data_IF_806158828338
#
_entry.id   IF_806158828338
#
_cell.length_a   1.000
_cell.length_b   1.000
_cell.length_c   1.000
_cell.angle_alpha   90.00
_cell.angle_beta   90.00
_cell.angle_gamma   90.00
#
_symmetry.space_group_name_H-M   'P 1'
#
loop_
_entity.id
_entity.type
_entity.pdbx_description
1 polymer ?
#
# COMPACT_ATOMS: atom_id res chain seq x y z
N UNK A 1 19.96 21.12 -9.61
CA UNK A 1 19.06 19.84 -9.18
C UNK A 1 18.62 19.95 -7.63
N UNK A 2 17.04 19.90 -7.42
CA UNK A 2 17.29 19.55 -6.03
C UNK A 2 17.37 18.03 -5.64
N UNK A 3 18.21 18.05 -4.43
CA UNK A 3 18.88 17.08 -3.51
C UNK A 3 17.56 16.45 -2.75
N UNK A 4 18.10 14.92 -3.15
CA UNK A 4 16.40 13.89 -2.49
C UNK A 4 16.35 14.25 -1.17
N UNK A 5 15.41 14.38 -1.22
CA UNK A 5 14.38 14.58 0.10
C UNK A 5 14.58 13.01 1.15
N UNK A 6 14.49 12.16 1.11
CA UNK A 6 14.48 10.99 1.51
C UNK A 6 16.06 10.89 2.64
N UNK A 7 15.84 11.08 3.99
CA UNK A 7 16.63 11.14 4.94
C UNK A 7 17.69 9.60 5.17
N UNK A 8 18.78 9.70 5.01
CA UNK A 8 19.63 9.00 5.36
C UNK A 8 19.85 8.26 6.82
N UNK A 9 18.94 8.97 7.51
CA UNK A 9 19.02 8.82 9.06
C UNK A 9 17.80 8.42 10.05
N UNK A 10 16.63 7.47 9.27
CA UNK A 10 15.40 6.47 9.54
C UNK A 10 16.24 5.91 10.95
N UNK A 11 17.33 5.54 10.83
CA UNK A 11 17.89 4.57 12.55
C UNK A 11 17.44 5.90 13.56
N UNK A 12 17.96 7.01 13.27
CA UNK A 12 18.23 8.11 14.12
C UNK A 12 17.02 8.84 14.75
N UNK A 13 15.45 8.55 14.16
CA UNK A 13 14.63 9.20 14.19
C UNK A 13 14.02 7.77 15.16
N UNK A 14 14.48 6.55 14.77
CA UNK A 14 13.71 5.59 15.56
C UNK A 14 14.64 5.75 17.01
N UNK A 15 15.67 5.98 17.64
CA UNK A 15 16.22 6.73 18.14
C UNK A 15 15.62 7.97 18.91
N UNK A 16 15.44 8.99 18.75
CA UNK A 16 14.82 10.27 18.65
C UNK A 16 12.96 9.47 19.18
N UNK A 17 12.74 8.77 18.76
CA UNK A 17 11.27 8.66 19.25
C UNK A 17 10.87 8.13 20.04
N UNK A 18 10.08 8.69 21.23
CA UNK A 18 10.20 8.73 22.68
C UNK A 18 9.26 7.43 23.50
N UNK A 19 9.00 6.85 22.42
CA UNK A 19 8.30 5.16 22.14
C UNK A 19 9.23 3.86 21.80
N UNK A 20 9.14 2.95 22.17
CA UNK A 20 9.42 1.66 21.50
C UNK A 20 8.87 1.67 20.13
N UNK A 21 10.11 1.20 19.05
CA UNK A 21 10.03 0.87 17.74
C UNK A 21 10.50 -0.42 17.84
N UNK A 22 8.98 -1.63 17.73
CA UNK A 22 9.65 -2.39 17.35
C UNK A 22 10.47 -3.30 16.01
N UNK A 23 11.80 -3.63 16.09
CA UNK A 23 12.67 -3.77 14.97
C UNK A 23 12.63 -5.54 14.79
N UNK A 24 13.25 -5.82 13.99
CA UNK A 24 13.71 -7.02 13.60
C UNK A 24 15.34 -7.46 15.06
N UNK A 25 15.73 -6.63 15.77
CA UNK A 25 16.32 -6.68 16.14
C UNK A 25 16.03 -6.48 18.02
N UNK A 26 14.66 -6.32 18.25
CA UNK A 26 14.07 -5.63 19.25
C UNK A 26 12.37 -6.01 18.61
N UNK A 27 12.07 -7.60 18.73
CA UNK A 27 10.92 -7.74 18.40
C UNK A 27 9.60 -7.57 19.14
N UNK A 28 9.83 -7.71 20.24
CA UNK A 28 9.00 -7.99 21.46
C UNK A 28 9.22 -6.97 22.31
N UNK A 29 7.70 -6.00 23.10
CA UNK A 29 7.92 -4.69 24.25
C UNK A 29 6.66 -5.56 25.08
N UNK A 30 6.59 -5.64 26.38
CA UNK A 30 5.98 -6.11 27.33
C UNK A 30 5.18 -4.24 27.87
N UNK A 31 4.01 -4.47 28.39
CA UNK A 31 3.67 -3.33 29.22
C UNK A 31 2.71 -3.94 30.01
N UNK A 32 1.98 -3.38 31.23
CA UNK A 32 1.01 -3.44 31.78
C UNK A 32 -0.02 -2.83 32.09
N UNK A 33 -1.26 -2.91 31.80
CA UNK A 33 -1.94 -2.04 31.75
C UNK A 33 -3.38 -2.38 32.87
N UNK A 34 -3.75 -1.63 33.66
CA UNK A 34 -4.68 -2.54 34.95
C UNK A 34 -4.37 -3.94 35.22
N UNK A 35 -3.09 -4.02 35.78
CA UNK A 35 -2.84 -5.32 35.98
C UNK A 35 -2.70 -6.85 35.18
N UNK A 36 -2.88 -6.32 34.08
CA UNK A 36 -2.65 -7.13 32.77
C UNK A 36 -1.19 -7.42 32.25
N UNK A 37 -0.43 -8.11 32.39
CA UNK A 37 0.60 -8.19 31.73
C UNK A 37 0.84 -8.60 29.84
N UNK A 38 1.33 -7.43 29.08
CA UNK A 38 0.52 -7.49 27.35
C UNK A 38 2.04 -7.51 26.61
N UNK A 39 1.92 -8.45 26.00
CA UNK A 39 3.42 -8.35 24.75
C UNK A 39 2.91 -7.91 23.63
N UNK A 40 3.77 -7.27 23.11
CA UNK A 40 3.28 -6.65 21.39
C UNK A 40 4.78 -7.40 21.07
N UNK A 41 3.88 -8.21 19.94
CA UNK A 41 5.23 -8.62 18.97
C UNK A 41 5.37 -8.33 17.31
N UNK A 42 6.28 -7.63 17.20
CA UNK A 42 6.44 -7.14 16.25
C UNK A 42 6.69 -8.12 14.66
N UNK A 43 5.56 -7.70 13.48
CA UNK A 43 5.76 -8.86 12.17
C UNK A 43 6.11 -7.53 11.54
N UNK A 44 7.73 -7.57 10.63
CA UNK A 44 8.03 -6.39 9.81
C UNK A 44 7.41 -7.07 8.77
N UNK A 45 7.26 -6.67 7.67
CA UNK A 45 7.27 -6.86 6.12
C UNK A 45 8.15 -8.12 5.37
N UNK A 46 7.56 -9.22 5.34
CA UNK A 46 8.64 -10.00 4.55
C UNK A 46 8.71 -9.63 3.41
N UNK A 47 8.60 -8.80 2.45
CA UNK A 47 8.58 -8.87 1.33
C UNK A 47 9.95 -7.70 1.50
N UNK A 48 10.28 -6.94 2.10
CA UNK A 48 11.26 -5.89 2.18
C UNK A 48 12.83 -6.63 2.33
N UNK A 49 12.20 -8.00 2.77
CA UNK A 49 13.55 -8.50 3.22
C UNK A 49 13.92 -10.15 2.06
N UNK A 50 13.81 -9.20 0.28
CA UNK A 50 14.02 -10.74 -0.71
C UNK A 50 15.22 -10.24 -0.62
N UNK A 51 16.40 -10.83 0.29
CA UNK A 51 18.10 -11.17 -0.78
C UNK A 51 17.43 -12.94 -1.58
N UNK A 52 18.19 -12.94 -2.12
CA UNK A 52 17.95 -14.09 -2.48
C UNK A 52 17.86 -15.14 -1.60
N UNK A 53 17.20 -16.17 -1.17
CA UNK A 53 16.76 -17.37 -0.21
C UNK A 53 16.02 -17.18 0.49
N UNK A 54 15.30 -15.96 0.26
CA UNK A 54 13.83 -16.18 1.03
C UNK A 54 12.99 -17.29 1.43
N UNK A 55 12.73 -17.94 2.63
CA UNK A 55 12.46 -19.19 2.83
C UNK A 55 10.89 -18.62 3.90
N UNK A 56 9.75 -18.76 3.24
CA UNK A 56 8.53 -18.65 4.43
C UNK A 56 8.46 -19.43 5.45
N UNK A 57 8.92 -20.85 5.38
CA UNK A 57 8.59 -21.67 6.81
C UNK A 57 9.78 -21.25 7.61
N UNK A 58 10.69 -20.72 7.29
CA UNK A 58 11.59 -20.19 7.93
C UNK A 58 10.94 -19.11 8.77
N UNK A 59 10.65 -18.08 7.98
CA UNK A 59 10.58 -16.37 8.37
C UNK A 59 9.86 -17.29 9.53
N UNK A 60 8.38 -17.85 9.15
CA UNK A 60 7.06 -17.90 10.08
C UNK A 60 7.81 -19.22 11.31
N UNK A 61 8.72 -19.79 11.25
CA UNK A 61 9.46 -20.55 12.34
C UNK A 61 9.87 -19.34 13.15
N UNK A 62 10.71 -18.50 12.97
CA UNK A 62 11.55 -17.27 13.51
C UNK A 62 10.75 -16.42 14.16
N UNK A 63 9.05 -16.32 13.59
CA UNK A 63 8.13 -15.30 14.08
C UNK A 63 7.59 -16.03 15.48
N UNK A 64 7.18 -17.11 15.13
CA UNK A 64 6.49 -18.65 15.88
C UNK A 64 7.45 -18.14 17.22
N UNK A 65 8.70 -18.83 17.22
CA UNK A 65 9.72 -18.86 18.53
C UNK A 65 9.50 -17.23 19.04
N UNK A 66 9.33 -16.26 18.84
CA UNK A 66 9.40 -14.76 18.89
C UNK A 66 7.99 -14.61 20.52
N UNK A 67 7.04 -15.53 19.23
CA UNK A 67 5.41 -15.29 19.93
C UNK A 67 5.73 -16.18 21.04
N UNK A 68 5.85 -17.38 21.04
CA UNK A 68 6.24 -18.44 22.78
C UNK A 68 7.25 -17.60 23.26
N UNK A 69 8.10 -17.06 22.83
CA UNK A 69 8.68 -16.13 24.34
C UNK A 69 8.04 -14.96 24.61
N UNK A 70 7.11 -14.38 24.21
CA UNK A 70 6.58 -13.17 24.82
C UNK A 70 5.04 -14.06 25.59
N UNK A 71 4.25 -14.79 25.00
CA UNK A 71 3.42 -16.15 26.06
C UNK A 71 4.10 -16.14 26.98
N UNK A 72 5.45 -16.26 27.36
CA UNK A 72 6.21 -17.10 28.69
C UNK A 72 5.83 -15.67 30.38
N UNK A 73 5.82 -14.95 29.38
CA UNK A 73 5.89 -13.47 30.11
C UNK A 73 4.69 -12.91 30.12
N UNK A 74 3.18 -12.85 29.61
CA UNK A 74 2.39 -12.40 29.19
C UNK A 74 1.15 -13.11 29.60
N UNK A 75 0.26 -12.06 29.67
CA UNK A 75 -1.12 -12.84 29.84
C UNK A 75 -2.13 -12.23 28.37
N UNK A 76 -1.64 -12.16 27.79
CA UNK A 76 -1.88 -11.03 26.39
C UNK A 76 -0.96 -11.16 25.36
N UNK A 77 -0.95 -11.66 24.40
CA UNK A 77 -0.10 -11.52 23.07
C UNK A 77 -0.60 -10.97 22.05
N UNK A 78 -0.44 -9.57 21.47
CA UNK A 78 -1.12 -9.12 20.57
C UNK A 78 0.34 -8.72 19.29
N UNK A 79 0.05 -9.34 18.15
CA UNK A 79 1.00 -9.52 16.93
C UNK A 79 1.16 -7.95 16.44
N UNK A 80 1.74 -7.04 16.01
CA UNK A 80 1.53 -6.04 15.01
C UNK A 80 1.99 -6.04 13.97
N UNK A 81 1.29 -6.36 12.91
CA UNK A 81 1.99 -6.66 11.89
C UNK A 81 1.96 -6.11 10.65
N UNK A 82 3.18 -5.69 9.93
CA UNK A 82 2.74 -4.99 9.01
C UNK A 82 2.89 -6.17 7.72
N UNK A 83 2.85 -7.40 7.56
CA UNK A 83 3.06 -8.20 6.52
C UNK A 83 2.08 -7.78 5.54
N UNK A 84 0.64 -7.59 5.54
CA UNK A 84 -0.30 -7.35 4.84
C UNK A 84 -1.87 -8.30 4.98
N UNK A 85 -2.45 -7.28 4.37
CA UNK A 85 -3.98 -7.88 4.69
C UNK A 85 -4.24 -9.59 4.78
N UNK A 86 -3.64 -10.27 3.19
CA UNK A 86 -3.68 -11.80 2.77
C UNK A 86 -2.59 -12.10 3.93
N UNK A 87 -1.42 -11.81 3.95
CA UNK A 87 -0.38 -12.63 4.62
C UNK A 87 -0.48 -12.66 6.28
N UNK A 88 -1.19 -11.44 6.53
CA UNK A 88 -1.64 -11.45 7.85
C UNK A 88 -3.02 -12.77 8.27
N UNK A 89 -4.02 -12.80 7.49
CA UNK A 89 -5.20 -13.74 7.37
C UNK A 89 -4.57 -15.08 7.37
N UNK A 90 -3.65 -15.27 6.40
CA UNK A 90 -3.00 -16.52 6.64
C UNK A 90 -2.20 -16.84 7.50
N UNK A 91 -0.89 -15.80 7.91
CA UNK A 91 -0.31 -16.00 9.52
C UNK A 91 -1.56 -16.63 10.63
N UNK A 92 -2.93 -15.99 10.76
CA UNK A 92 -3.86 -15.94 11.59
C UNK A 92 -4.16 -17.74 11.60
N UNK A 93 -3.98 -18.18 10.35
CA UNK A 93 -4.06 -19.89 10.68
C UNK A 93 -3.20 -21.10 10.93
N UNK A 94 -1.50 -20.42 10.80
CA UNK A 94 -0.52 -20.67 10.94
C UNK A 94 0.32 -20.35 12.70
N UNK A 95 0.13 -19.44 12.96
CA UNK A 95 0.74 -19.10 14.62
C UNK A 95 0.00 -19.71 15.74
N UNK A 96 0.17 -19.75 16.71
CA UNK A 96 -0.38 -20.39 18.01
C UNK A 96 0.15 -19.68 19.09
N UNK A 97 -0.74 -19.30 19.88
CA UNK A 97 -0.23 -18.08 21.28
C UNK A 97 -0.39 -16.92 21.14
N UNK A 98 -1.07 -16.72 19.49
CA UNK A 98 -1.39 -14.64 19.63
C UNK A 98 -3.10 -14.90 19.30
N UNK A 99 -3.29 -13.75 20.55
CA UNK A 99 -4.54 -13.44 20.66
C UNK A 99 -5.43 -12.90 20.04
N UNK A 100 -4.79 -11.64 19.23
CA UNK A 100 -5.47 -10.58 18.24
C UNK A 100 -4.17 -10.35 17.77
N UNK A 101 -4.44 -10.18 15.72
CA UNK A 101 -3.29 -9.60 14.99
C UNK A 101 -3.92 -7.99 14.70
N UNK A 102 -3.27 -7.30 14.78
CA UNK A 102 -3.11 -6.17 14.28
C UNK A 102 -2.24 -5.90 12.90
N UNK A 103 -3.40 -5.41 12.21
CA UNK A 103 -2.81 -5.48 10.53
C UNK A 103 -2.60 -4.27 10.28
N UNK A 104 -1.70 -4.18 9.41
CA UNK A 104 -1.44 -3.03 8.35
C UNK A 104 -0.88 -3.19 6.97
N UNK A 105 -0.29 -2.19 6.54
CA UNK A 105 -0.14 -2.18 4.66
C UNK A 105 -0.94 -2.49 4.03
N UNK A 106 -2.16 -3.18 4.27
CA UNK A 106 -2.81 -3.40 3.50
C UNK A 106 -3.76 -2.37 3.66
N UNK A 107 -4.19 -1.59 4.33
CA UNK A 107 -4.92 -0.38 4.26
C UNK A 107 -6.35 -1.07 4.17
N UNK A 108 -6.50 -1.58 4.58
CA UNK A 108 -7.82 -2.34 4.85
C UNK A 108 -8.68 -1.96 6.02
N UNK A 109 -10.16 -1.45 6.26
CA UNK A 109 -10.88 -1.00 7.24
C UNK A 109 -12.02 -1.99 6.92
N UNK A 110 -12.34 -2.52 8.06
CA UNK A 110 -13.02 -3.28 8.74
C UNK A 110 -13.69 -3.19 10.10
N UNK A 111 -14.92 -2.87 10.19
CA UNK A 111 -15.37 -2.24 11.16
C UNK A 111 -15.82 -3.20 12.53
N UNK A 112 -15.26 -4.66 12.30
CA UNK A 112 -15.39 -5.89 13.13
C UNK A 112 -13.97 -6.50 13.22
N UNK A 113 -13.91 -7.17 14.11
CA UNK A 113 -12.86 -8.73 14.12
C UNK A 113 -12.69 -9.56 13.05
N UNK A 114 -12.07 -9.64 11.89
CA UNK A 114 -11.88 -10.81 10.98
C UNK A 114 -11.59 -11.86 11.16
N UNK A 115 -12.04 -13.12 11.21
CA UNK A 115 -11.31 -14.44 11.54
C UNK A 115 -11.90 -15.69 10.32
N UNK A 116 -10.90 -16.33 9.89
CA UNK A 116 -11.02 -17.37 8.62
C UNK A 116 -11.61 -18.54 9.22
N UNK A 117 -13.17 -18.50 8.31
CA UNK A 117 -14.27 -19.41 8.92
C UNK A 117 -13.82 -20.80 8.95
N UNK A 118 -12.81 -21.10 7.63
CA UNK A 118 -12.43 -22.43 7.23
C UNK A 118 -11.38 -23.25 8.55
N UNK A 119 -11.32 -22.30 9.52
CA UNK A 119 -10.29 -22.13 10.70
C UNK A 119 -10.83 -22.12 12.14
N UNK A 120 -11.32 -22.75 12.88
CA UNK A 120 -11.94 -22.80 14.00
C UNK A 120 -11.02 -22.24 15.14
N UNK A 121 -9.61 -22.36 15.10
CA UNK A 121 -8.34 -21.59 15.75
C UNK A 121 -8.07 -20.60 15.35
N UNK A 122 -8.60 -20.00 13.97
CA UNK A 122 -8.09 -18.59 13.34
C UNK A 122 -7.66 -17.28 14.52
N UNK A 123 -6.25 -17.03 14.32
CA UNK A 123 -6.77 -15.67 15.41
C UNK A 123 -7.62 -14.65 14.91
N UNK A 124 -8.01 -13.71 15.54
CA UNK A 124 -8.90 -12.73 14.74
C UNK A 124 -7.89 -11.55 14.83
N UNK A 125 -8.42 -10.91 13.41
CA UNK A 125 -7.76 -10.07 13.11
C UNK A 125 -8.27 -8.14 12.78
N UNK A 126 -7.71 -7.88 13.45
CA UNK A 126 -8.08 -5.98 13.55
C UNK A 126 -7.77 -5.11 11.85
N UNK A 127 -8.44 -4.53 11.48
CA UNK A 127 -7.93 -4.28 10.58
C UNK A 127 -8.51 -2.52 10.22
N UNK A 128 -7.96 -1.93 10.57
CA UNK A 128 -8.25 -0.19 11.44
C UNK A 128 -8.12 0.96 10.02
N UNK A 129 -7.91 0.08 9.36
CA UNK A 129 -7.94 1.45 8.02
C UNK A 129 -6.51 2.12 7.95
N UNK A 130 -6.67 3.46 6.92
CA UNK A 130 -5.41 4.05 7.11
C UNK A 130 -5.53 5.58 7.10
N UNK A 131 -4.61 6.38 6.50
CA UNK A 131 -4.17 7.96 6.50
C UNK A 131 -4.87 8.59 8.02
N UNK A 132 -5.29 8.22 8.87
CA UNK A 132 -5.83 8.56 9.45
C UNK A 132 -7.05 9.05 9.65
N UNK A 133 -7.99 8.32 9.06
CA UNK A 133 -9.42 8.75 8.27
C UNK A 133 -10.24 7.97 10.10
N UNK A 134 -9.40 7.30 10.87
CA UNK A 134 -10.42 6.91 12.30
C UNK A 134 -9.46 6.24 12.89
N UNK A 135 -9.80 5.65 14.20
CA UNK A 135 -8.70 4.69 14.70
C UNK A 135 -9.81 4.04 15.37
N UNK A 136 -9.11 2.37 16.41
CA UNK A 136 -9.92 1.08 16.64
C UNK A 136 -9.57 1.77 18.04
N UNK A 137 -11.34 1.52 19.17
CA UNK A 137 -10.83 1.34 20.28
C UNK A 137 -11.03 -0.53 20.20
N UNK A 138 -10.46 -1.00 21.08
CA UNK A 138 -10.39 -2.42 21.50
C UNK A 138 -10.97 -2.44 23.39
N UNK A 139 -11.71 -2.98 23.66
CA UNK A 139 -12.17 -3.64 24.79
C UNK A 139 -12.06 -4.80 25.16
N UNK A 140 -10.99 -5.08 25.91
CA UNK A 140 -10.94 -6.48 26.64
C UNK A 140 -11.16 -7.10 27.73
N UNK A 141 -11.72 -8.15 27.61
CA UNK A 141 -12.91 -8.60 28.70
C UNK A 141 -12.03 -10.76 28.67
N UNK A 142 -11.31 -10.51 29.92
CA UNK A 142 -10.83 -11.96 30.23
C UNK A 142 -12.05 -12.91 30.78
N UNK A 143 -12.58 -14.08 30.36
CA UNK A 143 -12.87 -15.47 30.79
C UNK A 143 -12.37 -16.66 31.14
N UNK A 144 -11.58 -16.56 32.10
CA UNK A 144 -10.94 -17.53 32.46
C UNK A 144 -9.57 -17.94 32.11
N UNK A 145 -9.14 -18.25 30.99
CA UNK A 145 -7.97 -17.82 30.17
C UNK A 145 -7.80 -17.48 28.45
N UNK A 146 -9.36 -17.13 28.47
CA UNK A 146 -9.75 -16.86 26.99
C UNK A 146 -9.95 -15.25 27.30
N UNK A 147 -9.42 -14.67 26.08
CA UNK A 147 -9.56 -13.03 25.54
C UNK A 147 -11.11 -13.16 24.81
N UNK A 148 -11.97 -11.85 25.31
CA UNK A 148 -13.18 -11.50 24.76
C UNK A 148 -12.57 -10.09 24.19
N UNK A 149 -12.84 -9.44 22.72
CA UNK A 149 -12.28 -8.79 22.41
C UNK A 149 -14.10 -7.93 21.30
N UNK A 150 -14.51 -6.57 22.33
CA UNK A 150 -14.96 -6.01 21.58
C UNK A 150 -14.34 -5.30 20.44
N UNK A 151 -14.34 -4.75 19.37
CA UNK A 151 -13.67 -3.34 18.48
C UNK A 151 -15.15 -2.72 18.17
N UNK A 152 -14.61 -1.01 18.54
CA UNK A 152 -15.51 -0.01 18.04
C UNK A 152 -14.11 0.90 17.23
N UNK A 153 -14.96 1.10 16.15
CA UNK A 153 -14.57 1.62 15.20
C UNK A 153 -14.48 3.82 15.17
N UNK A 154 -14.26 4.01 15.60
CA UNK A 154 -14.15 6.12 15.59
C UNK A 154 -13.73 6.50 14.36
N UNK A 155 -14.69 6.33 13.38
CA UNK A 155 -14.26 7.67 12.07
C UNK A 155 -14.38 9.04 12.80
N UNK A 156 -12.45 9.51 12.11
CA UNK A 156 -12.46 10.97 12.36
C UNK A 156 -13.06 11.53 11.20
N UNK A 157 -13.98 12.52 11.23
CA UNK A 157 -14.72 13.82 10.71
C UNK A 157 -14.07 15.02 10.79
N UNK A 158 -14.09 15.44 10.18
CA UNK A 158 -13.12 17.35 10.61
C UNK A 158 -13.78 18.08 11.26
N UNK A 159 -15.13 18.17 11.03
CA UNK A 159 -16.17 18.90 11.72
C UNK A 159 -16.86 18.28 13.26
N UNK A 160 -16.40 17.10 13.90
CA UNK A 160 -16.81 15.88 14.64
C UNK A 160 -15.62 16.62 16.28
N UNK A 161 -14.50 16.90 16.38
CA UNK A 161 -13.58 17.29 17.40
C UNK A 161 -12.58 18.38 17.02
N UNK A 162 -12.52 19.28 17.90
CA UNK A 162 -11.58 20.27 17.54
C UNK A 162 -10.54 19.60 17.68
N UNK A 163 -9.11 20.28 16.43
CA UNK A 163 -7.93 19.75 16.68
C UNK A 163 -7.41 20.54 17.99
N UNK A 164 -6.12 19.52 18.69
CA UNK A 164 -5.34 19.46 19.69
C UNK A 164 -4.32 20.68 19.07
N UNK A 165 -4.27 21.65 19.91
CA UNK A 165 -3.35 23.27 19.11
C UNK A 165 -2.33 23.08 19.87
N UNK A 166 -1.94 21.86 20.57
CA UNK A 166 -0.39 21.63 20.87
C UNK A 166 0.25 20.42 19.88
N UNK A 167 -0.13 19.89 19.02
CA UNK A 167 -0.21 18.66 18.04
C UNK A 167 -0.71 20.02 16.58
N UNK A 168 -0.94 20.69 16.40
CA UNK A 168 -1.76 21.83 15.14
C UNK A 168 0.07 22.61 15.26
N UNK A 169 0.54 23.40 16.59
CA UNK A 169 1.54 23.80 16.63
C UNK A 169 3.26 23.00 16.13
N UNK A 170 3.07 22.25 17.20
CA UNK A 170 4.06 21.27 16.52
C UNK A 170 3.96 20.85 15.11
N UNK A 171 3.38 20.30 14.33
CA UNK A 171 3.01 20.50 12.98
C UNK A 171 3.46 21.79 12.32
N UNK A 172 2.73 22.68 12.54
CA UNK A 172 3.41 24.20 12.25
C UNK A 172 5.01 24.26 12.12
N UNK A 173 5.35 24.21 13.02
CA UNK A 173 6.73 24.39 13.65
C UNK A 173 7.99 23.28 12.71
N UNK A 174 7.57 22.15 12.46
CA UNK A 174 7.94 21.03 11.25
C UNK A 174 7.98 21.29 10.17
N UNK A 175 6.90 21.91 9.78
CA UNK A 175 6.26 22.23 8.47
C UNK A 175 7.51 23.99 8.17
N UNK A 176 7.47 24.53 9.18
CA UNK A 176 7.78 25.84 8.74
C UNK A 176 8.79 26.28 7.78
N UNK A 177 9.95 25.51 7.61
CA UNK A 177 10.88 25.97 6.98
C UNK A 177 10.87 25.54 5.53
N UNK A 178 10.03 24.68 5.29
CA UNK A 178 9.60 24.26 4.08
C UNK A 178 8.04 24.27 3.52
N UNK A 179 7.45 25.28 4.61
CA UNK A 179 6.12 25.38 3.28
C UNK A 179 6.15 26.07 2.49
N UNK A 180 6.71 26.89 2.11
CA UNK A 180 6.92 27.82 0.81
C UNK A 180 7.05 26.72 -0.38
N UNK A 181 7.73 25.54 -0.42
CA UNK A 181 8.66 24.76 -0.70
C UNK A 181 7.03 23.48 -1.22
N UNK A 182 6.49 23.37 -0.05
CA UNK A 182 5.77 22.23 0.28
C UNK A 182 4.03 22.74 -0.54
N UNK A 183 3.66 24.20 -0.13
CA UNK A 183 2.23 24.68 -0.57
C UNK A 183 2.12 25.32 -1.59
N UNK A 184 2.90 25.18 -2.83
CA UNK A 184 3.41 25.16 -4.39
C UNK A 184 2.26 25.28 -4.72
N UNK A 185 1.35 25.43 -5.52
CA UNK A 185 0.14 25.88 -6.16
C UNK A 185 0.62 25.33 -7.52
N UNK A 186 0.04 24.04 -8.12
CA UNK A 186 0.36 23.18 -9.29
C UNK A 186 -0.99 23.84 -10.08
N UNK A 187 -1.77 22.88 -9.98
CA UNK A 187 -3.34 23.19 -10.84
C UNK A 187 -4.27 23.32 -10.05
N UNK A 188 -5.41 23.12 -10.63
CA UNK A 188 -6.95 22.97 -9.76
C UNK A 188 -7.34 21.19 -10.53
N UNK A 189 -8.30 20.71 -9.13
CA UNK A 189 -8.20 19.01 -9.35
C UNK A 189 -9.48 19.43 -10.13
N UNK A 190 -9.45 18.66 -11.74
CA UNK A 190 -10.86 19.09 -12.66
C UNK A 190 -11.46 18.15 -12.22
N UNK A 191 -11.50 16.86 -11.94
CA UNK A 191 -12.50 16.31 -11.01
C UNK A 191 -11.90 15.38 -9.39
N UNK A 192 -12.27 14.54 -9.47
CA UNK A 192 -11.56 13.53 -8.06
C UNK A 192 -10.08 12.95 -8.29
N UNK A 193 -9.43 13.29 -7.66
CA UNK A 193 -8.04 13.11 -7.59
C UNK A 193 -8.28 11.77 -6.60
N UNK A 194 -7.98 10.55 -6.99
CA UNK A 194 -7.29 9.29 -5.68
C UNK A 194 -6.42 8.18 -6.73
N UNK A 195 -6.01 7.87 -5.77
CA UNK A 195 -4.86 6.43 -6.08
C UNK A 195 -5.39 5.12 -5.93
N UNK A 196 -6.02 4.68 -4.91
CA UNK A 196 -6.23 3.40 -4.71
C UNK A 196 -7.40 2.84 -5.42
N UNK A 197 -7.33 1.87 -6.39
CA UNK A 197 -8.35 1.22 -6.86
C UNK A 197 -7.90 -0.24 -7.24
N UNK A 198 -8.53 -1.16 -7.52
CA UNK A 198 -7.57 -2.48 -8.33
C UNK A 198 -6.92 -2.65 -9.27
N UNK A 199 -7.76 -1.55 -10.72
CA UNK A 199 -7.29 -1.01 -11.94
C UNK A 199 -6.31 -0.28 -12.23
N UNK A 200 -7.16 0.91 -11.75
CA UNK A 200 -6.46 2.21 -11.93
C UNK A 200 -6.78 3.61 -11.30
N UNK A 201 -6.50 4.19 -10.43
CA UNK A 201 -7.03 5.85 -10.03
C UNK A 201 -6.63 6.74 -10.95
N UNK A 202 -7.55 7.74 -10.36
CA UNK A 202 -6.93 9.04 -11.56
C UNK A 202 -5.80 9.50 -10.92
N UNK A 203 -5.11 9.61 -9.98
CA UNK A 203 -4.18 10.04 -9.87
C UNK A 203 -2.70 9.33 -11.00
N UNK A 204 -3.30 7.93 -11.17
CA UNK A 204 -2.32 7.00 -11.63
C UNK A 204 -2.67 7.68 -13.14
N UNK A 205 -3.57 7.80 -13.36
CA UNK A 205 -4.01 8.79 -14.65
C UNK A 205 -2.74 10.15 -15.39
N UNK A 206 -2.59 10.49 -14.39
CA UNK A 206 -2.37 12.00 -14.42
C UNK A 206 -0.45 11.63 -14.53
N UNK A 207 -0.51 10.81 -13.51
CA UNK A 207 1.28 9.90 -13.61
C UNK A 207 1.99 9.39 -14.75
N UNK A 208 0.82 8.79 -15.23
CA UNK A 208 0.65 8.52 -16.41
C UNK A 208 1.24 9.46 -18.14
N UNK A 209 0.27 9.90 -17.90
CA UNK A 209 0.22 11.53 -18.50
C UNK A 209 1.80 12.58 -18.47
N UNK A 210 2.13 12.29 -17.29
CA UNK A 210 3.48 13.19 -16.82
C UNK A 210 4.74 11.98 -17.47
N UNK A 211 4.48 11.25 -17.50
CA UNK A 211 5.58 10.31 -17.88
C UNK A 211 5.32 9.80 -19.31
N UNK A 212 4.60 9.99 -20.06
CA UNK A 212 4.47 10.00 -21.67
C UNK A 212 5.40 10.99 -22.38
N UNK A 213 5.66 12.21 -21.52
CA UNK A 213 6.61 13.37 -21.72
C UNK A 213 7.76 13.41 -21.39
N UNK A 214 8.47 12.19 -21.18
CA UNK A 214 9.51 11.19 -21.24
C UNK A 214 9.93 10.74 -22.72
N UNK A 215 8.91 10.96 -23.41
CA UNK A 215 9.68 10.20 -24.59
C UNK A 215 9.32 9.10 -24.46
N UNK A 216 8.32 8.53 -23.60
CA UNK A 216 8.43 6.88 -23.69
C UNK A 216 6.93 6.37 -24.53
N UNK A 217 6.75 5.56 -25.18
CA UNK A 217 5.91 4.86 -25.74
C UNK A 217 4.50 4.43 -25.06
N UNK A 218 5.17 3.74 -24.04
CA UNK A 218 4.05 3.09 -22.75
C UNK A 218 4.44 3.50 -21.37
N UNK A 219 3.66 3.55 -20.65
CA UNK A 219 3.88 3.68 -19.34
C UNK A 219 3.71 2.70 -18.47
N UNK A 220 4.45 2.06 -17.02
CA UNK A 220 3.90 0.67 -16.06
C UNK A 220 4.02 1.47 -14.97
N UNK A 221 3.21 1.66 -13.96
CA UNK A 221 3.72 2.14 -12.89
C UNK A 221 2.94 0.98 -11.76
N UNK A 222 3.77 1.21 -10.69
CA UNK A 222 3.16 0.16 -9.52
C UNK A 222 1.88 0.85 -8.94
N UNK A 223 1.19 -0.42 -8.64
CA UNK A 223 -0.46 -0.40 -7.77
C UNK A 223 0.05 -0.28 -6.61
N UNK A 224 0.36 1.33 -6.38
CA UNK A 224 0.26 1.74 -5.25
C UNK A 224 -0.60 2.01 -4.24
N UNK A 225 -1.21 2.18 -3.15
CA UNK A 225 -2.40 2.25 -2.08
C UNK A 225 -1.99 3.50 -2.06
N UNK A 226 -1.01 3.95 -1.28
CA UNK A 226 -1.02 5.43 -0.72
C UNK A 226 -1.06 6.91 -1.94
N UNK A 227 -1.79 7.38 -1.19
CA UNK A 227 -1.89 8.88 -1.82
C UNK A 227 -3.41 9.40 -1.34
N UNK A 228 -3.44 10.84 -1.20
CA UNK A 228 -4.51 11.62 -0.68
C UNK A 228 -5.67 11.61 -1.74
N UNK A 229 -6.95 11.65 -1.39
CA UNK A 229 -7.99 11.88 -2.23
C UNK A 229 -8.17 13.51 -2.09
N UNK A 230 -8.52 14.10 -2.94
CA UNK A 230 -8.58 15.28 -3.94
C UNK A 230 -9.82 15.69 -4.53
N UNK A 231 -10.93 16.43 -4.09
CA UNK A 231 -12.18 16.71 -4.65
C UNK A 231 -11.92 17.77 -5.54
N UNK A 232 -13.20 17.84 -6.61
CA UNK A 232 -12.78 18.78 -7.54
C UNK A 232 -12.64 20.24 -7.53
N UNK A 233 -11.76 20.81 -7.85
CA UNK A 233 -11.99 22.44 -7.45
C UNK A 233 -10.62 22.91 -6.20
N UNK A 234 -10.65 21.22 -5.85
CA UNK A 234 -8.83 21.54 -4.78
C UNK A 234 -7.85 21.95 -5.60
N UNK A 235 -6.76 22.48 -4.75
CA UNK A 235 -5.44 23.18 -5.42
C UNK A 235 -4.89 21.79 -5.12
N UNK A 236 -4.08 21.74 -6.07
CA UNK A 236 -3.11 20.83 -6.45
C UNK A 236 -1.52 21.27 -5.59
N UNK A 237 -1.22 20.49 -5.18
CA UNK A 237 0.56 20.92 -4.33
C UNK A 237 1.30 20.13 -4.15
N UNK A 238 2.79 20.96 -4.46
CA UNK A 238 3.89 20.18 -4.30
C UNK A 238 4.03 18.83 -3.30
N UNK A 239 3.32 18.87 -2.26
CA UNK A 239 3.14 18.55 -0.93
C UNK A 239 2.16 16.86 -1.64
N UNK A 240 0.88 17.41 -2.25
CA UNK A 240 0.17 16.13 -2.40
C UNK A 240 1.16 15.41 -3.96
N UNK A 241 1.75 15.75 -4.69
CA UNK A 241 2.88 15.07 -5.48
C UNK A 241 3.89 14.06 -4.94
N UNK A 242 4.48 14.90 -3.45
CA UNK A 242 5.10 13.97 -2.57
C UNK A 242 4.42 12.36 -1.71
N UNK A 243 3.42 12.79 -1.40
CA UNK A 243 2.39 11.54 -0.82
C UNK A 243 2.27 10.42 -1.56
N UNK A 244 2.27 10.97 -2.92
CA UNK A 244 1.97 10.14 -3.97
C UNK A 244 3.51 8.56 -4.46
N UNK A 245 4.26 8.97 -3.84
CA UNK A 245 5.71 8.29 -3.80
C UNK A 245 6.23 7.94 -2.16
N UNK A 246 5.30 8.56 -1.01
CA UNK A 246 5.83 8.73 0.32
C UNK A 246 6.23 7.61 0.23
N UNK A 247 7.65 7.32 0.80
CA UNK A 247 8.68 6.31 1.06
C UNK A 247 10.26 5.73 0.52
N UNK A 248 10.15 6.41 -0.70
CA UNK A 248 11.44 6.65 -1.79
C UNK A 248 11.56 7.37 -2.33
N UNK A 249 12.97 7.63 -3.19
CA UNK A 249 12.73 9.24 -4.32
C UNK A 249 11.89 8.59 -5.47
N UNK A 250 11.52 7.43 -5.52
CA UNK A 250 10.99 6.91 -7.33
C UNK A 250 11.59 7.71 -7.97
N UNK A 251 12.65 7.53 -8.37
CA UNK A 251 13.53 7.82 -9.19
C UNK A 251 12.74 7.27 -10.81
N UNK A 252 12.61 7.59 -11.70
CA UNK A 252 12.03 7.29 -12.89
C UNK A 252 13.16 6.47 -13.60
N UNK A 253 13.07 4.95 -14.62
CA UNK A 253 13.43 4.55 -15.12
C UNK A 253 12.42 4.73 -16.95
N UNK A 254 13.69 4.88 -17.74
CA UNK A 254 12.73 5.16 -19.32
C UNK A 254 14.00 3.69 -19.92
N UNK A 255 13.29 3.09 -20.03
CA UNK A 255 13.85 1.75 -21.01
C UNK A 255 13.22 0.87 -21.63
N UNK A 256 14.01 0.08 -23.06
CA UNK A 256 13.24 -0.23 -23.64
C UNK A 256 12.67 -1.85 -23.00
N UNK A 257 11.48 -2.24 -23.60
CA UNK A 257 11.20 -3.06 -23.26
C UNK A 257 10.58 -3.95 -24.34
N UNK A 258 10.40 -5.71 -24.35
CA UNK A 258 9.84 -6.30 -25.04
C UNK A 258 8.72 -6.50 -24.87
N UNK A 259 7.54 -7.16 -25.96
CA UNK A 259 6.38 -7.54 -25.09
C UNK A 259 6.20 -8.62 -24.43
N UNK A 260 7.32 -10.22 -24.26
CA UNK A 260 7.10 -10.67 -22.74
C UNK A 260 7.85 -10.51 -22.03
N UNK A 261 8.66 -9.53 -22.03
CA UNK A 261 9.35 -8.75 -20.90
C UNK A 261 7.74 -8.29 -20.10
N UNK A 262 7.02 -7.60 -20.71
CA UNK A 262 5.95 -6.86 -20.39
C UNK A 262 5.04 -7.14 -19.81
N UNK A 263 4.16 -8.39 -20.31
CA UNK A 263 3.33 -9.38 -20.31
C UNK A 263 3.96 -10.10 -18.84
N UNK A 264 4.94 -10.41 -18.72
CA UNK A 264 5.38 -11.11 -17.23
C UNK A 264 5.77 -10.21 -16.53
N UNK A 265 6.18 -9.00 -16.44
CA UNK A 265 5.61 -8.10 -15.00
C UNK A 265 4.27 -8.10 -14.65
N UNK A 266 3.09 -7.76 -15.78
CA UNK A 266 2.17 -7.48 -15.55
C UNK A 266 1.21 -9.22 -14.84
N UNK A 267 2.13 -10.47 -15.42
CA UNK A 267 1.44 -11.10 -14.64
C UNK A 267 1.83 -11.65 -13.29
N UNK A 268 3.19 -11.15 -12.91
CA UNK A 268 3.95 -11.41 -11.59
C UNK A 268 2.75 -10.57 -10.94
N UNK A 269 2.63 -8.94 -11.25
CA UNK A 269 1.69 -8.40 -10.56
C UNK A 269 0.22 -8.74 -10.34
N UNK A 270 -0.32 -9.60 -11.48
CA UNK A 270 -1.82 -10.28 -11.08
C UNK A 270 -1.92 -11.33 -10.17
N UNK A 271 -0.59 -12.11 -10.36
CA UNK A 271 -0.61 -13.28 -9.94
C UNK A 271 -0.17 -12.47 -7.89
N UNK A 272 0.34 -11.62 -7.72
CA UNK A 272 0.67 -11.00 -6.46
C UNK A 272 -0.74 -10.92 -5.98
N UNK A 273 -1.88 -10.27 -6.47
CA UNK A 273 -3.18 -9.99 -6.19
C UNK A 273 -3.98 -11.21 -6.08
N UNK A 274 -3.81 -11.38 -7.04
CA UNK A 274 -5.40 -12.82 -7.04
C UNK A 274 -5.06 -14.34 -7.14
N UNK A 275 -3.49 -14.37 -6.82
CA UNK A 275 -3.26 -15.67 -6.11
C UNK A 275 -4.18 -16.40 -5.08
N UNK A 276 -4.24 -17.63 -4.80
CA UNK A 276 -5.05 -18.07 -3.78
C UNK A 276 -4.16 -18.75 -2.27
N UNK A 277 -2.74 -18.07 -3.10
CA UNK A 277 -2.05 -18.02 -1.98
C UNK A 277 -1.67 -17.47 -1.15
N UNK A 278 -2.17 -17.11 0.23
CA UNK A 278 -2.56 -15.22 0.28
C UNK A 278 -1.24 -14.95 0.92
N UNK A 279 -0.09 -15.73 1.32
CA UNK A 279 1.35 -15.20 1.77
C UNK A 279 2.16 -13.99 0.66
N UNK A 280 2.04 -14.69 -0.71
CA UNK A 280 2.25 -14.08 -1.86
C UNK A 280 1.82 -12.56 -2.11
N UNK A 281 0.33 -12.13 -1.91
CA UNK A 281 -0.14 -10.97 -1.46
C UNK A 281 0.88 -9.65 -0.98
N UNK A 282 1.57 -8.82 -2.02
CA UNK A 282 2.29 -7.66 -1.52
C UNK A 282 1.55 -6.36 -0.78
N UNK A 283 0.25 -6.68 -1.00
CA UNK A 283 -0.58 -5.22 -1.03
C UNK A 283 -0.56 -4.18 -1.86
N UNK A 284 -0.23 -4.58 -2.97
CA UNK A 284 -0.07 -4.00 -4.52
C UNK A 284 -1.32 -4.20 -4.73
N UNK A 285 -2.24 -3.09 -5.98
CA UNK A 285 -2.71 -3.28 -6.53
C UNK A 285 -2.47 -4.01 -8.01
N UNK A 286 -2.97 -3.74 -8.98
CA UNK A 286 -2.73 -4.41 -10.46
C UNK A 286 -1.37 -2.92 -11.09
N UNK A 287 -0.30 -3.32 -11.57
CA UNK A 287 0.24 -2.46 -12.17
C UNK A 287 -0.54 -1.97 -13.56
N UNK A 288 -0.34 -0.68 -13.41
CA UNK A 288 -0.88 0.02 -14.55
C UNK A 288 -0.49 0.65 -15.60
N UNK A 289 -0.53 0.34 -16.46
CA UNK A 289 -0.14 0.03 -17.84
C UNK A 289 -1.00 1.15 -18.60
N UNK A 290 -0.21 1.83 -19.10
CA UNK A 290 -1.18 3.35 -20.28
C UNK A 290 -0.23 3.07 -21.70
N UNK A 291 -0.92 3.51 -22.41
CA UNK A 291 -0.56 3.62 -23.77
C UNK A 291 -0.96 2.21 -24.61
N UNK A 292 -1.42 1.32 -23.85
CA UNK A 292 -1.73 -0.07 -24.23
C UNK A 292 -2.87 -0.70 -23.85
N UNK A 293 -3.58 -1.62 -23.75
CA UNK A 293 -4.43 -2.04 -23.54
C UNK A 293 -4.13 -3.67 -23.67
N UNK A 294 -4.69 -4.32 -22.20
CA UNK A 294 -4.96 -5.85 -21.99
C UNK A 294 -5.99 -6.37 -21.31
N UNK A 295 -6.50 -8.30 -21.56
CA UNK A 295 -7.60 -8.30 -20.55
C UNK A 295 -7.12 -9.46 -20.02
N UNK A 296 -7.94 -8.72 -18.47
CA UNK A 296 -7.16 -9.59 -17.16
C UNK A 296 -8.60 -11.00 -17.26
N UNK A 297 -8.20 -11.97 -17.75
CA UNK A 297 -8.57 -13.39 -16.83
C UNK A 297 -7.94 -13.45 -15.51
N UNK A 298 -9.14 -12.89 -14.58
CA UNK A 298 -8.44 -13.06 -13.20
C UNK A 298 -8.81 -14.58 -12.48
N UNK A 299 -9.35 -15.42 -12.99
CA UNK A 299 -9.52 -16.57 -12.18
C UNK A 299 -8.63 -17.31 -13.41
N UNK A 300 -7.69 -17.34 -14.06
CA UNK A 300 -6.68 -17.70 -14.52
C UNK A 300 -5.61 -18.59 -13.60
N UNK A 301 -4.93 -19.38 -14.22
CA UNK A 301 -4.16 -20.08 -13.41
C UNK A 301 -3.15 -19.14 -13.20
N UNK A 302 -1.73 -18.78 -12.71
CA UNK A 302 -0.72 -18.10 -12.61
C UNK A 302 0.24 -18.06 -13.77
N UNK A 303 0.60 -17.06 -14.53
CA UNK A 303 1.41 -16.60 -15.88
C UNK A 303 0.22 -16.54 -16.65
N UNK A 304 -0.85 -16.94 -16.57
CA UNK A 304 -2.36 -16.76 -18.07
C UNK A 304 -2.85 -16.00 -17.74
N UNK A 305 -3.25 -14.79 -16.67
CA UNK A 305 -4.03 -13.93 -16.28
C UNK A 305 -3.90 -12.89 -17.32
N UNK A 306 -3.10 -12.76 -18.05
CA UNK A 306 -2.68 -11.29 -18.94
C UNK A 306 -2.77 -12.09 -20.40
N UNK A 307 -4.02 -10.82 -20.93
CA UNK A 307 -4.16 -11.70 -22.61
C UNK A 307 -4.57 -10.38 -23.72
N UNK A 308 -4.03 -10.82 -24.93
CA UNK A 308 -4.80 -9.50 -25.93
C UNK A 308 -3.70 -8.66 -25.71
N UNK A 309 -2.73 -8.63 -25.48
CA UNK A 309 -1.93 -7.27 -24.62
C UNK A 309 -1.92 -6.77 -26.19
N UNK A 310 -2.43 -5.78 -26.07
CA UNK A 310 -1.71 -4.54 -27.48
C UNK A 310 -1.06 -3.66 -27.34
N UNK A 311 -0.07 -3.91 -28.45
CA UNK A 311 1.23 -3.20 -28.93
C UNK A 311 1.01 -1.84 -29.81
N UNK A 312 1.68 -0.67 -29.02
CA UNK A 312 1.04 0.29 -29.83
C UNK A 312 1.50 0.45 -31.20
N UNK A 313 2.72 -0.23 -31.27
CA UNK A 313 3.38 -0.58 -33.05
C UNK A 313 2.88 -1.54 -33.79
N UNK A 314 3.17 -1.69 -35.21
CA UNK A 314 2.84 -2.88 -35.83
C UNK A 314 4.41 -3.26 -35.98
N UNK A 315 5.22 -3.32 -35.34
CA UNK A 315 6.44 -2.59 -34.83
C UNK A 315 7.66 -3.87 -35.59
N UNK A 316 8.27 -3.63 -36.02
CA UNK A 316 9.31 -3.89 -36.70
C UNK A 316 10.53 -3.64 -35.55
N UNK A 317 10.40 -2.83 -34.22
CA UNK A 317 11.51 -3.44 -32.99
C UNK A 317 10.45 -4.27 -32.24
N UNK A 318 10.92 -5.03 -32.13
CA UNK A 318 10.76 -5.83 -31.13
C UNK A 318 10.26 -5.33 -29.42
N UNK A 319 11.16 -4.12 -29.60
CA UNK A 319 11.07 -3.17 -27.88
C UNK A 319 10.36 -1.97 -28.40
N UNK A 320 9.66 -1.47 -27.22
CA UNK A 320 9.17 -0.24 -27.02
C UNK A 320 10.12 0.52 -26.06
N UNK A 321 9.85 1.92 -25.72
CA UNK A 321 10.29 3.12 -24.21
C UNK A 321 9.28 2.80 -23.62
N UNK A 322 9.29 2.27 -22.11
CA UNK A 322 8.71 2.14 -21.13
C UNK A 322 9.19 2.72 -20.07
N UNK A 323 8.57 4.08 -19.66
CA UNK A 323 8.57 4.63 -18.23
C UNK A 323 7.72 4.40 -17.42
N UNK A 324 8.46 4.43 -16.03
CA UNK A 324 7.78 4.16 -14.73
C UNK A 324 8.69 4.38 -13.49
N UNK A 325 8.34 3.90 -12.25
CA UNK A 325 9.52 3.68 -11.23
C UNK A 325 8.75 2.75 -10.55
N UNK A 326 9.78 2.45 -9.72
CA UNK A 326 9.77 1.01 -8.76
C UNK A 326 10.76 1.31 -7.38
N UNK A 327 10.31 0.61 -6.70
CA UNK A 327 11.30 1.00 -5.31
C UNK A 327 12.63 -0.14 -5.17
N UNK A 328 12.39 -1.08 -6.44
CA UNK A 328 13.56 -1.81 -6.88
C UNK A 328 14.58 -1.34 -7.38
N UNK A 329 14.41 0.43 -8.31
CA UNK A 329 15.04 0.52 -9.51
C UNK A 329 16.31 1.57 -8.59
N UNK A 330 17.39 1.36 -8.76
CA UNK A 330 18.44 2.04 -7.94
C UNK A 330 19.58 2.27 -8.89
N UNK A 331 18.80 3.03 -10.56
CA UNK A 331 19.80 3.76 -11.32
C UNK A 331 19.23 5.56 -10.60
N UNK A 332 19.90 5.73 -11.60
CA UNK A 332 19.96 7.64 -11.82
C UNK A 332 19.19 8.05 -12.60
N UNK A 333 18.84 9.10 -12.10
CA UNK A 333 16.91 9.74 -12.89
C UNK A 333 16.47 10.87 -11.96
N UNK A 334 15.44 11.43 -12.49
CA UNK A 334 14.63 12.41 -12.36
C UNK A 334 13.39 11.77 -11.19
N UNK A 335 13.18 12.52 -10.20
CA UNK A 335 12.43 11.68 -9.89
C UNK A 335 11.00 12.03 -9.72
N UNK A 336 9.76 11.15 -9.77
CA UNK A 336 8.68 11.28 -10.41
C UNK A 336 7.37 12.57 -10.20
N UNK A 337 8.02 13.15 -8.88
CA UNK A 337 7.38 14.43 -8.24
C UNK A 337 7.40 15.63 -9.51
N UNK A 338 8.89 15.52 -9.88
CA UNK A 338 9.25 16.90 -10.87
C UNK A 338 9.04 16.64 -11.92
N UNK A 339 8.83 15.43 -12.51
CA UNK A 339 8.30 15.37 -13.94
C UNK A 339 6.52 15.41 -13.65
N UNK A 340 6.16 14.85 -13.01
CA UNK A 340 4.44 15.20 -12.22
C UNK A 340 4.68 16.82 -12.19
N UNK A 341 4.93 17.71 -11.58
CA UNK A 341 4.99 19.23 -11.25
C UNK A 341 5.05 19.89 -12.74
N UNK A 342 6.44 19.63 -13.45
CA UNK A 342 5.91 20.12 -14.50
C UNK A 342 5.33 19.65 -15.71
N UNK A 343 4.75 18.79 -15.25
CA UNK A 343 3.40 18.21 -16.53
C UNK A 343 2.44 19.30 -16.27
N UNK A 344 1.92 19.25 -14.38
CA UNK A 344 1.06 19.83 -13.96
C UNK A 344 0.98 21.36 -14.04
N UNK A 345 2.04 22.17 -13.98
CA UNK A 345 2.40 23.80 -14.41
C UNK A 345 1.59 24.33 -15.69
N UNK A 346 2.11 23.34 -16.49
CA UNK A 346 1.86 23.30 -17.69
C UNK A 346 -0.08 23.45 -18.04
N UNK A 347 -0.50 22.65 -17.45
CA UNK A 347 -1.96 22.91 -17.41
C UNK A 347 -3.34 23.85 -17.54
N UNK A 348 -3.73 24.21 -18.57
CA UNK A 348 -4.47 25.49 -18.55
C UNK A 348 -5.45 25.43 -17.46
N UNK A 349 -6.11 26.46 -16.90
CA UNK A 349 -7.17 26.39 -15.72
C UNK A 349 -8.43 25.38 -16.23
N UNK A 350 -8.92 25.26 -17.37
CA UNK A 350 -9.63 24.38 -17.20
C UNK A 350 -9.87 23.31 -18.10
N UNK A 351 -8.48 22.54 -17.58
CA UNK A 351 -8.09 21.23 -17.61
C UNK A 351 -9.19 20.02 -17.63
N UNK A 352 -9.04 19.10 -18.55
CA UNK A 352 -10.11 18.30 -18.04
C UNK A 352 -9.02 16.71 -17.70
N UNK A 353 -9.52 15.61 -16.78
CA UNK A 353 -8.97 14.75 -16.16
C UNK A 353 -8.77 13.30 -17.11
N UNK A 354 -7.09 12.98 -17.86
CA UNK A 354 -7.06 12.26 -19.09
C UNK A 354 -8.28 11.02 -18.62
N UNK A 355 -9.09 10.27 -19.86
CA UNK A 355 -9.36 8.60 -19.62
C UNK A 355 -8.74 7.88 -18.68
N UNK A 356 -9.26 7.61 -17.75
CA UNK A 356 -8.16 6.48 -16.53
C UNK A 356 -8.18 4.99 -17.64
N UNK A 357 -7.01 4.98 -18.31
CA UNK A 357 -6.77 3.77 -18.95
C UNK A 357 -7.13 2.24 -17.85
N UNK A 358 -7.76 1.06 -18.18
CA UNK A 358 -7.76 0.38 -17.74
C UNK A 358 -7.69 -1.31 -18.43
N UNK A 359 -7.29 -2.12 -17.89
CA UNK A 359 -8.01 -3.59 -18.14
C UNK A 359 -9.04 -3.50 -18.61
N UNK A 360 -9.70 -4.45 -19.85
CA UNK A 360 -10.76 -4.98 -19.64
C UNK A 360 -10.53 -6.71 -18.60
N UNK A 361 -11.85 -6.80 -17.91
CA UNK A 361 -11.93 -7.81 -17.09
C UNK A 361 -12.87 -9.31 -18.25
N UNK A 362 -12.12 -10.49 -18.32
CA UNK A 362 -13.15 -11.16 -18.66
C UNK A 362 -12.89 -12.42 -17.28
N UNK A 363 -14.52 -12.40 -17.43
CA UNK A 363 -14.93 -13.32 -16.30
C UNK A 363 -14.74 -15.29 -16.96
N UNK A 364 -14.85 -15.96 -15.94
CA UNK A 364 -15.09 -17.44 -16.19
C UNK A 364 -16.46 -18.05 -15.66
N UNK A 365 -17.36 -18.43 -16.87
CA UNK A 365 -18.80 -18.95 -16.67
C UNK A 365 -18.51 -19.52 -15.73
N UNK A 366 -19.76 -19.57 -15.02
CA UNK A 366 -20.03 -20.66 -13.47
C UNK A 366 -19.58 -20.24 -12.57
N UNK A 367 -18.61 -19.19 -12.01
CA UNK A 367 -18.53 -18.68 -10.86
C UNK A 367 -19.01 -17.75 -9.87
N UNK A 368 -19.41 -18.03 -8.78
CA UNK A 368 -20.69 -16.85 -8.21
C UNK A 368 -20.05 -15.25 -7.90
N UNK A 369 -18.73 -14.63 -8.47
CA UNK A 369 -18.11 -13.41 -8.72
C UNK A 369 -19.20 -12.54 -9.59
N UNK A 370 -19.78 -11.52 -8.31
CA UNK A 370 -20.54 -10.68 -9.23
C UNK A 370 -20.44 -10.15 -10.17
N UNK A 371 -21.61 -10.65 -11.15
CA UNK A 371 -22.15 -9.90 -12.73
C UNK A 371 -22.25 -8.47 -11.61
N UNK A 372 -21.73 -7.35 -12.61
CA UNK A 372 -22.08 -5.80 -12.57
C UNK A 372 -23.93 -5.84 -12.99
N UNK A 373 -24.34 -6.58 -13.87
CA UNK A 373 -25.77 -6.72 -14.30
C UNK A 373 -26.72 -7.48 -13.11
N UNK A 374 -26.24 -8.46 -12.01
CA UNK A 374 -26.89 -8.35 -11.15
C UNK A 374 -27.54 -7.02 -10.11
N UNK A 375 -27.47 -6.03 -10.26
CA UNK A 375 -27.67 -4.74 -9.51
C UNK A 375 -28.47 -4.10 -10.38
N UNK A 376 -29.09 -4.35 -11.69
CA UNK A 376 -29.74 -3.46 -12.28
C UNK A 376 -31.36 -4.45 -12.15
#
# INVERSE_FOLDING_TARGET
EEAALWPEAVEQLYKDFKRPVLTAEQPIRYFTKSGVRIAVVGCVNPWQQFPQGFDEQTWLKGLQEQVNLAAKSASLVLLLSDAGTNPNLWLSTQLQGVDLILSSRGQDLWPQLVRVQSNQNAIPVCFAGSQGQGFVELHLTAEGNDWHFNLQYHALFSDAEPASSAVSQQITQLRAAYASWLDQPLATAPDWLYRRDVLAGSWDQIIAEALKTTGAELTLAPGLRHGVALPPGAVITRDHLLSLTAGYPATLFNLPADRSQLQSRLEVGADQLLSDDWFLHTSEDLPRLTGSHFLLRYQALAGQRISELNWPVASTSEQVKVAGWSTHYQGEGVALWQVMENWLRERPKNWQLPEIEKPSLAFVDGHPGWHPEALL
#
